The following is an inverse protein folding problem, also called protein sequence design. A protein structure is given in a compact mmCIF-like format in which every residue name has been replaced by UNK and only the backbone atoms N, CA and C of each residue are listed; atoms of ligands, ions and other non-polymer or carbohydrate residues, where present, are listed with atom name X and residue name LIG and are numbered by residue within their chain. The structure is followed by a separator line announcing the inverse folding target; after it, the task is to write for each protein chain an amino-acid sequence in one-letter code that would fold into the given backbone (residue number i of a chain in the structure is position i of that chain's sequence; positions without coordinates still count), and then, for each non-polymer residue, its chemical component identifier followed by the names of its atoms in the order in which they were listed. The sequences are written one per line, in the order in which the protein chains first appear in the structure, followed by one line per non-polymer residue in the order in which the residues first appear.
data_IF_863434843071
#
_entry.id   IF_863434843071
#
_cell.length_a   1.000
_cell.length_b   1.000
_cell.length_c   1.000
_cell.angle_alpha   90.00
_cell.angle_beta   90.00
_cell.angle_gamma   90.00
#
_symmetry.space_group_name_H-M   'P 1'
#
loop_
_entity.id
_entity.type
_entity.pdbx_description
1 polymer ?
#
# COMPACT_ATOMS: atom_id res chain seq x y z
N UNK A 1 10.38 29.65 23.67
CA UNK A 1 10.52 27.83 24.12
C UNK A 1 9.22 28.06 24.93
N UNK A 2 8.73 26.41 24.81
CA UNK A 2 7.39 25.97 25.95
C UNK A 2 7.28 25.00 25.34
N UNK A 3 8.01 24.08 26.07
CA UNK A 3 7.64 22.29 25.63
C UNK A 3 6.64 22.13 26.40
N UNK A 4 5.23 21.77 25.31
CA UNK A 4 4.49 21.15 25.99
C UNK A 4 4.98 19.88 26.39
N UNK A 5 4.63 19.39 27.71
CA UNK A 5 4.70 17.76 28.43
C UNK A 5 3.73 17.00 27.83
N UNK A 6 4.32 16.61 26.54
CA UNK A 6 3.29 15.22 26.28
C UNK A 6 3.41 14.29 27.15
N UNK A 7 2.59 14.61 28.95
CA UNK A 7 2.15 13.54 29.67
C UNK A 7 1.38 12.53 29.18
N UNK A 8 2.47 11.45 28.91
CA UNK A 8 1.99 9.88 28.10
C UNK A 8 0.56 9.34 28.58
N UNK A 9 -0.39 9.04 27.79
CA UNK A 9 -1.77 8.29 27.97
C UNK A 9 -1.31 7.10 27.94
N UNK A 10 -1.35 7.29 29.52
CA UNK A 10 -1.47 5.17 29.93
C UNK A 10 -2.44 5.10 29.69
N UNK A 11 -2.73 3.78 28.78
CA UNK A 11 -3.82 3.23 28.47
C UNK A 11 -3.59 2.32 29.63
N UNK A 12 -5.25 2.45 30.11
CA UNK A 12 -5.43 1.31 31.22
C UNK A 12 -4.62 -0.21 30.63
N UNK A 13 -4.20 -0.55 32.18
CA UNK A 13 -3.96 -1.55 32.12
C UNK A 13 -5.19 -2.90 32.00
N UNK A 14 -4.64 -3.90 30.88
CA UNK A 14 -5.60 -4.81 30.74
C UNK A 14 -6.39 -5.48 32.40
N UNK A 15 -7.42 -5.40 32.68
CA UNK A 15 -7.90 -6.01 33.87
C UNK A 15 -7.62 -6.88 34.02
N UNK A 16 -6.64 -7.57 34.53
CA UNK A 16 -6.73 -9.23 35.12
C UNK A 16 -8.06 -9.30 36.16
N UNK A 17 -8.92 -10.50 35.18
CA UNK A 17 -10.27 -10.69 35.60
C UNK A 17 -9.69 -11.79 37.00
N UNK A 18 -8.79 -11.02 37.99
CA UNK A 18 -8.50 -12.27 39.57
C UNK A 18 -9.72 -11.78 40.23
N UNK A 19 -10.81 -11.31 40.19
CA UNK A 19 -12.03 -11.01 40.55
C UNK A 19 -12.93 -12.53 40.20
N UNK A 20 -12.82 -13.65 40.64
CA UNK A 20 -13.66 -14.52 41.51
C UNK A 20 -14.92 -14.73 40.48
N UNK A 21 -14.45 -14.50 38.86
CA UNK A 21 -15.67 -15.03 37.90
C UNK A 21 -15.93 -16.44 38.17
N UNK A 22 -17.12 -17.58 38.46
CA UNK A 22 -17.31 -18.50 38.50
C UNK A 22 -16.73 -19.26 37.63
N UNK A 23 -15.67 -20.16 36.85
CA UNK A 23 -15.20 -20.73 35.67
C UNK A 23 -16.05 -21.01 35.32
N UNK A 24 -16.41 -20.68 34.08
CA UNK A 24 -17.34 -21.28 32.81
C UNK A 24 -16.99 -22.13 32.44
N UNK A 25 -17.13 -23.52 32.37
CA UNK A 25 -16.40 -24.53 31.44
C UNK A 25 -15.53 -23.99 29.76
N UNK A 26 -14.29 -24.34 29.72
CA UNK A 26 -14.06 -23.68 29.13
C UNK A 26 -14.65 -24.16 27.83
N UNK A 27 -14.70 -23.43 26.56
CA UNK A 27 -15.10 -23.50 25.53
C UNK A 27 -14.52 -23.72 23.99
N UNK A 28 -14.38 -24.50 23.72
CA UNK A 28 -13.85 -24.24 22.08
C UNK A 28 -14.16 -23.73 20.94
N UNK A 29 -13.71 -22.82 20.99
CA UNK A 29 -13.95 -21.70 19.78
C UNK A 29 -13.10 -21.25 18.44
N UNK A 30 -14.02 -21.88 17.73
CA UNK A 30 -13.21 -21.72 16.09
C UNK A 30 -13.04 -19.91 15.83
N UNK A 31 -12.03 -19.57 15.36
CA UNK A 31 -11.33 -18.37 14.86
C UNK A 31 -11.00 -18.06 14.04
N UNK A 32 -11.31 -17.22 12.48
CA UNK A 32 -10.87 -17.18 11.57
C UNK A 32 -9.65 -16.95 11.47
N UNK A 33 -8.44 -17.39 11.86
CA UNK A 33 -7.37 -16.79 12.00
C UNK A 33 -6.58 -17.79 11.22
N UNK A 34 -5.37 -17.46 11.14
CA UNK A 34 -4.40 -18.36 10.31
C UNK A 34 -3.02 -17.78 11.20
N UNK A 35 -2.38 -19.29 11.56
CA UNK A 35 -0.87 -18.90 11.90
C UNK A 35 0.12 -18.60 11.32
N UNK A 36 0.93 -17.87 10.84
CA UNK A 36 2.09 -17.87 9.87
C UNK A 36 3.23 -17.93 10.62
N UNK A 37 3.57 -19.28 10.05
CA UNK A 37 5.08 -19.39 9.96
C UNK A 37 6.15 -19.14 9.79
N UNK A 38 7.36 -18.37 10.51
CA UNK A 38 8.29 -17.49 9.83
C UNK A 38 9.61 -18.06 10.11
N UNK A 39 9.64 -19.77 10.45
CA UNK A 39 10.81 -20.13 10.65
C UNK A 39 12.03 -20.71 9.45
N UNK A 40 11.32 -20.21 8.56
CA UNK A 40 11.79 -20.15 6.97
C UNK A 40 11.86 -19.05 6.06
N UNK A 41 11.33 -18.02 7.41
CA UNK A 41 11.64 -16.57 6.81
C UNK A 41 12.84 -16.28 6.57
N UNK A 42 13.75 -15.36 5.83
CA UNK A 42 15.03 -14.51 6.33
C UNK A 42 15.10 -13.88 6.86
N UNK A 43 16.27 -13.63 7.85
CA UNK A 43 16.42 -13.27 8.86
C UNK A 43 16.27 -11.66 9.09
N UNK A 44 16.81 -10.79 7.95
CA UNK A 44 16.61 -9.54 7.21
C UNK A 44 15.72 -9.26 6.06
N UNK A 45 14.85 -8.50 6.24
CA UNK A 45 14.50 -7.83 4.45
C UNK A 45 15.06 -6.08 4.34
N UNK A 46 15.17 -5.94 3.64
CA UNK A 46 15.86 -4.26 3.49
C UNK A 46 14.87 -3.78 2.91
N UNK A 47 14.12 -2.79 3.40
CA UNK A 47 13.24 -1.28 3.29
C UNK A 47 13.83 -0.40 2.39
N UNK A 48 12.89 0.06 1.42
CA UNK A 48 13.27 1.12 0.56
C UNK A 48 12.29 1.95 0.24
N UNK A 49 12.26 3.17 0.35
CA UNK A 49 11.16 4.10 -0.98
C UNK A 49 11.25 4.43 -2.14
N UNK A 50 10.79 3.60 -3.14
CA UNK A 50 10.33 3.53 -4.15
C UNK A 50 9.36 4.83 -5.00
N UNK A 51 9.60 6.33 -5.35
CA UNK A 51 8.74 7.37 -5.99
C UNK A 51 8.63 6.59 -7.11
N UNK A 52 8.07 7.36 -8.36
CA UNK A 52 7.82 7.76 -9.15
C UNK A 52 7.31 8.97 -9.38
N UNK A 53 8.08 9.60 -10.62
CA UNK A 53 7.64 11.40 -10.81
C UNK A 53 7.63 11.47 -12.06
N UNK A 54 6.73 12.17 -13.05
CA UNK A 54 6.39 12.27 -13.89
C UNK A 54 7.18 13.67 -13.79
N UNK A 55 7.88 14.04 -15.52
CA UNK A 55 8.34 15.19 -15.91
C UNK A 55 7.16 15.18 -16.89
N UNK A 56 6.55 16.94 -16.68
CA UNK A 56 5.41 17.57 -17.72
C UNK A 56 6.04 18.63 -18.40
N UNK A 57 5.59 18.77 -19.57
CA UNK A 57 6.01 20.63 -20.06
C UNK A 57 5.18 21.43 -19.49
N UNK A 58 5.62 22.19 -18.91
CA UNK A 58 4.69 23.76 -18.62
C UNK A 58 4.18 24.45 -20.46
N UNK A 59 3.28 24.57 -19.97
CA UNK A 59 3.09 25.49 -21.49
C UNK A 59 3.01 27.18 -21.00
N UNK A 60 3.48 27.61 -19.69
CA UNK A 60 3.27 29.08 -19.59
C UNK A 60 4.93 29.48 -19.00
N UNK A 61 5.28 30.06 -19.94
CA UNK A 61 6.55 30.62 -19.52
C UNK A 61 7.87 30.76 -20.70
N UNK A 62 8.36 32.07 -20.75
CA UNK A 62 9.73 31.45 -22.04
C UNK A 62 10.72 30.81 -21.46
N UNK A 63 11.17 29.69 -22.05
CA UNK A 63 12.09 28.87 -21.63
C UNK A 63 11.49 27.12 -21.14
N UNK A 64 11.53 25.97 -21.57
CA UNK A 64 10.87 24.82 -21.36
C UNK A 64 11.38 24.37 -19.80
N UNK A 65 10.67 24.81 -18.78
CA UNK A 65 10.80 24.41 -17.39
C UNK A 65 9.79 23.05 -17.61
N UNK A 66 10.56 21.85 -17.37
CA UNK A 66 9.88 21.12 -16.52
C UNK A 66 9.35 21.11 -15.65
N UNK A 67 7.90 20.47 -15.24
CA UNK A 67 7.38 20.59 -13.99
C UNK A 67 7.17 18.99 -13.35
N UNK A 68 7.49 19.01 -12.47
CA UNK A 68 7.77 17.45 -11.92
C UNK A 68 7.16 17.03 -10.84
N UNK A 69 6.07 16.02 -11.04
CA UNK A 69 5.13 15.68 -10.19
C UNK A 69 4.83 14.27 -9.56
N UNK A 70 4.81 13.66 -8.57
CA UNK A 70 4.75 12.37 -7.74
C UNK A 70 3.68 12.14 -7.84
N UNK A 71 3.58 10.94 -8.55
CA UNK A 71 2.35 10.06 -9.37
C UNK A 71 1.78 9.24 -8.04
N UNK A 72 2.18 9.01 -6.77
CA UNK A 72 1.06 8.81 -5.77
C UNK A 72 0.39 9.65 -5.03
N UNK A 73 0.34 11.04 -5.87
CA UNK A 73 0.02 11.97 -5.32
C UNK A 73 -1.15 12.38 -6.17
N UNK A 74 -2.85 12.52 -5.34
CA UNK A 74 -3.50 12.84 -6.18
C UNK A 74 -5.29 12.88 -5.40
N UNK A 75 -5.99 13.02 -6.50
CA UNK A 75 -7.62 13.09 -5.58
C UNK A 75 -7.57 11.58 -4.80
N UNK A 76 -8.06 11.31 -3.76
CA UNK A 76 -8.27 10.55 -2.47
C UNK A 76 -9.39 9.62 -2.82
N UNK A 77 -10.28 9.77 -3.87
CA UNK A 77 -11.28 9.15 -4.66
C UNK A 77 -11.03 7.86 -4.47
N UNK A 78 -11.58 6.53 -4.15
CA UNK A 78 -11.50 5.53 -4.12
C UNK A 78 -11.45 4.99 -6.12
N UNK A 79 -11.55 5.15 -7.03
CA UNK A 79 -11.71 5.01 -8.46
C UNK A 79 -10.15 5.35 -8.74
N UNK A 80 -9.55 6.90 -8.21
CA UNK A 80 -8.25 7.40 -8.31
C UNK A 80 -7.53 6.34 -7.63
N UNK A 81 -7.15 6.46 -6.63
CA UNK A 81 -6.61 5.53 -5.88
C UNK A 81 -6.50 3.95 -6.26
N UNK A 82 -7.10 3.34 -6.73
CA UNK A 82 -7.30 1.63 -7.61
C UNK A 82 -6.53 2.37 -8.84
N UNK A 83 -6.41 3.48 -9.97
CA UNK A 83 -5.56 3.52 -11.14
C UNK A 83 -4.37 4.19 -10.69
N UNK A 84 -4.44 4.58 -9.50
CA UNK A 84 -2.61 5.03 -9.33
C UNK A 84 -1.86 3.68 -8.88
N UNK A 85 -2.48 3.34 -8.15
CA UNK A 85 -2.42 1.57 -7.74
C UNK A 85 -1.60 0.61 -9.18
N UNK A 86 -2.65 0.74 -9.79
CA UNK A 86 -2.53 -0.24 -11.02
C UNK A 86 -0.99 0.16 -11.86
N UNK A 87 -1.17 1.66 -11.83
CA UNK A 87 -0.14 2.67 -12.58
C UNK A 87 1.06 2.01 -12.06
N UNK A 88 0.99 2.56 -10.49
CA UNK A 88 2.18 2.37 -9.95
C UNK A 88 3.23 1.02 -10.34
N UNK A 89 1.85 -0.34 -9.82
CA UNK A 89 2.51 -1.62 -10.10
C UNK A 89 2.92 -1.65 -11.64
N UNK A 90 2.39 -1.23 -12.63
CA UNK A 90 2.81 -1.18 -14.53
C UNK A 90 3.75 -1.02 -14.37
N UNK A 91 4.57 0.45 -13.53
CA UNK A 91 5.58 0.95 -13.71
C UNK A 91 6.76 0.53 -13.36
N UNK A 92 6.36 -0.35 -11.43
CA UNK A 92 7.01 -1.09 -10.92
C UNK A 92 7.89 -2.40 -11.76
N UNK A 93 6.87 -2.96 -12.48
CA UNK A 93 7.55 -3.94 -13.41
C UNK A 93 7.98 -3.64 -14.74
N UNK A 94 8.10 -2.50 -15.59
CA UNK A 94 8.93 -1.87 -16.36
C UNK A 94 10.08 -1.52 -15.57
N UNK A 95 10.39 -0.93 -14.64
CA UNK A 95 11.17 -0.74 -13.97
C UNK A 95 12.66 -2.16 -13.72
N UNK A 96 11.64 -3.27 -13.29
CA UNK A 96 12.47 -4.26 -13.23
C UNK A 96 12.74 -4.62 -14.32
N UNK A 97 11.91 -5.11 -15.52
CA UNK A 97 12.35 -5.52 -16.62
C UNK A 97 13.60 -4.49 -17.35
N UNK A 98 13.49 -3.01 -17.49
CA UNK A 98 14.53 -2.46 -17.92
C UNK A 98 15.71 -1.95 -16.97
N UNK A 99 15.91 -2.84 -15.83
CA UNK A 99 16.94 -2.40 -14.36
C UNK A 99 17.48 -4.10 -14.10
N UNK A 100 17.49 -5.37 -15.00
CA UNK A 100 17.62 -6.40 -14.61
C UNK A 100 18.96 -6.39 -14.03
N UNK A 101 20.00 -5.57 -14.16
CA UNK A 101 21.13 -6.22 -13.96
C UNK A 101 21.11 -5.38 -12.33
N UNK A 102 20.36 -4.58 -12.29
CA UNK A 102 20.28 -3.94 -10.82
C UNK A 102 19.91 -4.98 -9.78
N UNK A 103 18.35 -5.20 -10.44
CA UNK A 103 17.10 -5.90 -9.67
C UNK A 103 17.50 -6.77 -9.74
N UNK A 104 18.27 -7.93 -10.59
CA UNK A 104 18.13 -9.63 -11.19
C UNK A 104 16.81 -9.85 -11.61
N UNK A 105 16.73 -11.42 -11.99
CA UNK A 105 15.91 -11.57 -12.78
C UNK A 105 14.85 -12.10 -12.07
N UNK A 106 15.35 -12.87 -10.21
CA UNK A 106 14.06 -12.98 -9.37
C UNK A 106 12.81 -11.83 -9.11
N UNK A 107 11.97 -11.59 -9.84
CA UNK A 107 11.22 -10.82 -9.20
C UNK A 107 10.34 -10.85 -8.09
N UNK A 108 10.23 -12.37 -7.73
CA UNK A 108 9.49 -12.50 -5.97
C UNK A 108 10.41 -12.27 -4.97
N UNK A 109 11.32 -11.79 -5.12
CA UNK A 109 12.42 -11.18 -4.51
C UNK A 109 12.21 -9.52 -3.43
N UNK A 110 10.82 -9.17 -4.46
CA UNK A 110 10.56 -8.00 -3.99
C UNK A 110 9.27 -7.67 -3.82
N UNK A 111 8.86 -6.93 -2.76
CA UNK A 111 7.28 -6.32 -2.39
C UNK A 111 7.26 -5.21 -2.42
N UNK A 112 6.25 -4.71 -2.87
CA UNK A 112 5.68 -3.31 -3.46
C UNK A 112 4.52 -3.18 -2.87
N UNK A 113 4.08 -1.81 -2.23
CA UNK A 113 2.58 -1.47 -2.07
C UNK A 113 2.12 -0.84 -3.04
N UNK A 114 2.58 -0.33 -4.06
CA UNK A 114 2.12 0.54 -4.58
C UNK A 114 2.07 1.92 -4.74
N UNK A 115 2.64 2.26 -3.66
CA UNK A 115 2.91 3.70 -3.63
C UNK A 115 4.18 4.15 -2.40
N UNK A 116 4.79 3.61 -1.76
CA UNK A 116 5.88 4.23 -1.39
C UNK A 116 7.05 3.16 -1.11
N UNK A 117 6.67 2.00 -0.30
CA UNK A 117 7.51 0.94 0.88
C UNK A 117 7.72 -0.23 -1.20
N UNK A 118 8.85 -0.18 -0.94
CA UNK A 118 9.61 -1.74 -1.51
C UNK A 118 10.35 -2.35 -0.24
N UNK A 119 10.08 -3.71 -0.06
CA UNK A 119 10.88 -4.50 0.24
C UNK A 119 11.73 -5.70 -0.61
N UNK A 120 12.94 -5.70 0.23
CA UNK A 120 13.62 -6.75 -0.66
C UNK A 120 14.33 -7.77 0.18
N UNK A 121 14.62 -8.95 -0.67
CA UNK A 121 15.18 -9.83 0.38
C UNK A 121 16.82 -9.74 0.45
N UNK A 122 17.10 -9.14 -0.65
CA UNK A 122 18.52 -8.53 -0.73
C UNK A 122 19.12 -7.65 -0.62
N UNK A 123 20.49 -6.99 -0.12
CA UNK A 123 20.33 -5.70 -0.49
C UNK A 123 20.56 -5.40 -1.23
N UNK A 124 19.90 -4.65 -1.81
CA UNK A 124 20.87 -3.33 -3.23
C UNK A 124 21.54 -2.34 -2.67
N UNK A 125 21.33 -1.54 -2.14
CA UNK A 125 22.10 -0.20 -1.69
C UNK A 125 22.59 -0.55 -0.26
N UNK A 126 23.50 1.15 0.20
CA UNK A 126 23.82 1.58 1.72
C UNK A 126 22.43 1.65 1.91
N UNK A 127 21.92 2.27 3.35
CA UNK A 127 21.00 2.84 3.89
C UNK A 127 21.55 4.15 3.46
N UNK A 128 20.23 5.41 2.82
CA UNK A 128 20.68 7.00 2.79
C UNK A 128 20.98 6.93 1.30
N UNK A 129 21.57 5.81 0.80
CA UNK A 129 22.06 6.07 -0.45
C UNK A 129 20.29 6.26 -1.60
N UNK A 130 20.56 7.03 -2.44
CA UNK A 130 19.16 7.22 -3.38
C UNK A 130 19.91 6.88 -4.80
N UNK A 131 19.06 6.51 -5.79
CA UNK A 131 19.47 5.94 -7.02
C UNK A 131 18.32 6.00 -7.85
N UNK A 132 18.32 7.27 -8.87
CA UNK A 132 17.39 8.01 -10.01
C UNK A 132 17.37 6.68 -11.38
N UNK A 133 16.46 6.30 -11.57
CA UNK A 133 16.19 5.26 -12.95
C UNK A 133 15.44 5.93 -14.12
N UNK A 134 15.54 5.95 -14.95
CA UNK A 134 14.53 6.75 -16.58
C UNK A 134 13.46 5.70 -16.62
N UNK A 135 12.54 5.66 -16.75
CA UNK A 135 11.88 4.69 -17.84
C UNK A 135 11.48 5.33 -19.06
N UNK A 136 12.11 4.40 -19.73
CA UNK A 136 12.16 4.70 -21.38
C UNK A 136 10.64 4.67 -22.10
N UNK A 137 10.25 5.72 -22.61
CA UNK A 137 8.99 6.25 -23.17
C UNK A 137 8.03 5.17 -24.00
N UNK A 138 9.20 3.98 -24.70
CA UNK A 138 8.36 3.16 -25.34
C UNK A 138 7.82 2.15 -24.47
N UNK A 139 8.17 1.95 -23.54
CA UNK A 139 7.67 0.56 -22.44
C UNK A 139 6.73 1.44 -21.76
N UNK A 140 6.42 2.77 -21.61
CA UNK A 140 4.82 3.08 -21.48
C UNK A 140 3.81 2.97 -22.33
N UNK A 141 3.93 2.51 -23.84
CA UNK A 141 2.85 2.30 -24.29
C UNK A 141 2.70 0.68 -23.64
N UNK A 142 2.88 0.20 -23.23
CA UNK A 142 2.57 -0.91 -22.88
C UNK A 142 2.00 -1.16 -21.44
N UNK A 143 1.50 0.21 -20.96
CA UNK A 143 0.50 0.82 -20.33
C UNK A 143 -1.06 0.61 -20.37
N UNK A 144 -2.05 0.16 -19.59
CA UNK A 144 -3.27 0.23 -20.20
C UNK A 144 -4.00 1.58 -20.20
N UNK A 145 -4.88 1.33 -21.30
CA UNK A 145 -5.28 3.13 -21.47
C UNK A 145 -6.18 3.70 -20.23
N UNK A 146 -6.17 3.28 -18.99
CA UNK A 146 -6.47 3.91 -17.96
C UNK A 146 -4.99 4.35 -17.45
N UNK A 147 -4.42 3.77 -17.32
CA UNK A 147 -2.84 4.30 -16.68
C UNK A 147 -1.99 5.72 -17.42
N UNK A 148 -2.06 5.13 -18.73
CA UNK A 148 -1.74 5.86 -19.70
C UNK A 148 -2.59 7.26 -19.76
N UNK A 149 -3.68 7.75 -19.49
CA UNK A 149 -4.92 8.45 -19.23
C UNK A 149 -4.28 9.40 -17.52
N UNK A 150 -3.62 8.62 -17.14
CA UNK A 150 -3.31 9.41 -16.26
C UNK A 150 -1.68 10.37 -16.04
N UNK A 151 -0.96 9.39 -17.14
CA UNK A 151 0.18 10.27 -17.58
C UNK A 151 -0.26 10.81 -18.73
N UNK A 152 -1.35 11.72 -18.85
CA UNK A 152 -1.35 12.62 -20.27
C UNK A 152 -0.08 13.85 -20.30
N UNK A 153 0.23 13.91 -21.38
CA UNK A 153 1.42 15.15 -21.34
C UNK A 153 2.32 14.70 -20.62
N UNK A 154 2.67 13.91 -20.03
CA UNK A 154 4.47 13.22 -19.18
C UNK A 154 4.80 13.14 -20.57
N UNK A 155 6.23 13.58 -20.23
CA UNK A 155 7.18 13.63 -21.15
C UNK A 155 8.17 12.04 -20.48
N UNK A 156 8.44 11.92 -19.31
CA UNK A 156 9.03 11.05 -18.64
C UNK A 156 8.74 10.81 -17.67
N UNK A 157 9.00 9.48 -17.08
CA UNK A 157 9.16 8.90 -16.06
C UNK A 157 10.21 8.48 -15.27
N UNK A 158 10.31 9.08 -14.00
CA UNK A 158 11.56 8.68 -13.52
C UNK A 158 11.20 7.99 -11.91
N UNK A 159 11.92 6.91 -11.65
CA UNK A 159 11.69 6.44 -10.11
C UNK A 159 13.09 6.74 -9.74
N UNK A 160 12.87 6.91 -8.61
CA UNK A 160 13.68 7.72 -7.31
C UNK A 160 13.45 6.46 -5.98
N UNK A 161 14.76 5.60 -6.29
CA UNK A 161 14.79 4.64 -5.18
C UNK A 161 15.77 4.75 -3.72
N UNK A 162 15.57 4.94 -2.46
CA UNK A 162 15.83 5.20 -1.44
C UNK A 162 16.06 4.54 -0.31
N UNK A 163 17.40 3.57 -0.16
CA UNK A 163 17.44 2.18 0.66
C UNK A 163 17.14 2.94 2.27
N UNK A 164 15.93 3.03 3.12
CA UNK A 164 15.86 3.27 4.47
C UNK A 164 16.24 2.50 5.43
N UNK A 165 15.89 1.69 5.77
CA UNK A 165 16.26 0.51 6.97
C UNK A 165 16.72 -1.09 6.79
N UNK A 166 16.68 -1.72 7.70
CA UNK A 166 17.10 -3.24 7.37
C UNK A 166 15.97 -4.04 8.48
N UNK A 167 14.88 -4.41 8.03
CA UNK A 167 13.77 -5.13 9.05
C UNK A 167 14.18 -6.72 9.03
N UNK A 168 13.88 -7.11 11.03
CA UNK A 168 14.78 -7.99 11.58
C UNK A 168 13.17 -8.76 11.77
N UNK A 169 12.71 -9.48 10.53
CA UNK A 169 11.95 -10.51 10.17
C UNK A 169 11.07 -11.35 11.28
N UNK A 170 12.53 -12.43 12.12
CA UNK A 170 12.18 -13.19 13.07
C UNK A 170 12.30 -12.45 14.36
N UNK A 171 11.90 -10.89 14.39
CA UNK A 171 12.03 -10.87 16.06
C UNK A 171 10.68 -11.00 16.51
N UNK A 172 10.96 -11.38 17.59
CA UNK A 172 9.65 -12.41 18.75
C UNK A 172 8.84 -10.67 18.95
N UNK A 173 9.69 -9.80 19.14
CA UNK A 173 8.85 -8.44 19.70
C UNK A 173 7.92 -8.15 19.30
N UNK A 174 7.28 -8.49 17.65
CA UNK A 174 6.34 -8.00 16.78
C UNK A 174 5.03 -8.29 17.98
N UNK A 175 5.09 -9.33 18.48
CA UNK A 175 3.81 -10.27 18.89
C UNK A 175 3.33 -9.36 20.04
N UNK A 176 3.96 -8.21 20.28
CA UNK A 176 3.24 -7.48 21.75
C UNK A 176 3.43 -6.27 21.52
N UNK A 177 2.23 -5.57 22.06
CA UNK A 177 2.07 -4.04 22.15
C UNK A 177 3.27 -2.78 22.09
N UNK A 178 3.09 -2.42 20.65
CA UNK A 178 4.01 -1.57 20.80
C UNK A 178 5.43 -2.47 20.02
N UNK A 179 5.26 -3.55 19.65
CA UNK A 179 6.14 -4.16 18.57
C UNK A 179 6.41 -3.48 17.46
N UNK A 180 7.46 -4.00 16.52
CA UNK A 180 7.97 -3.82 15.45
C UNK A 180 7.13 -3.62 14.23
N UNK A 181 6.57 -2.13 14.14
CA UNK A 181 5.74 -2.01 12.90
C UNK A 181 6.25 -1.92 11.58
N UNK A 182 7.64 -2.34 11.52
CA UNK A 182 8.38 -2.51 10.04
C UNK A 182 7.72 -3.80 9.70
N UNK A 183 8.22 -4.97 10.72
CA UNK A 183 7.77 -6.49 10.16
C UNK A 183 6.38 -6.53 9.94
N UNK A 184 5.59 -5.75 10.65
CA UNK A 184 3.99 -5.70 10.51
C UNK A 184 3.54 -5.72 9.39
N UNK A 185 4.00 -4.41 8.69
CA UNK A 185 3.88 -3.72 7.55
C UNK A 185 4.37 -4.57 6.06
N UNK A 186 5.17 -5.34 6.35
CA UNK A 186 6.30 -6.12 5.70
C UNK A 186 5.37 -7.43 5.62
N UNK A 187 5.27 -8.30 6.49
CA UNK A 187 4.07 -9.41 6.56
C UNK A 187 2.60 -8.95 5.81
N UNK A 188 2.04 -7.54 6.37
CA UNK A 188 0.82 -7.46 5.44
C UNK A 188 0.95 -7.04 3.76
N UNK A 189 2.03 -6.36 3.60
CA UNK A 189 2.62 -6.07 2.31
C UNK A 189 2.41 -7.68 1.42
N UNK A 190 3.31 -8.87 1.81
CA UNK A 190 3.69 -9.77 1.51
C UNK A 190 2.15 -11.13 1.00
N UNK A 191 1.45 -10.68 2.08
CA UNK A 191 0.23 -11.35 2.18
C UNK A 191 -0.93 -10.67 0.89
N UNK A 192 -0.34 -9.15 0.59
CA UNK A 192 -1.48 -8.72 0.10
C UNK A 192 -1.10 -8.63 -1.70
N UNK A 193 0.24 -8.13 -1.89
CA UNK A 193 0.92 -7.62 -2.89
C UNK A 193 0.19 -8.63 -4.73
N UNK A 194 0.16 -10.12 -4.37
CA UNK A 194 0.08 -11.45 -5.53
C UNK A 194 -1.40 -10.88 -6.06
N UNK A 195 -2.26 -10.52 -5.05
CA UNK A 195 -3.49 -10.22 -5.16
C UNK A 195 -3.41 -8.82 -6.82
N UNK A 196 -1.82 -7.85 -6.60
CA UNK A 196 -1.71 -6.72 -7.56
C UNK A 196 -1.75 -7.39 -8.97
N UNK A 197 -1.08 -8.26 -9.21
CA UNK A 197 -0.26 -9.45 -10.32
C UNK A 197 -1.14 -9.54 -11.36
N UNK A 198 -2.43 -9.59 -11.69
CA UNK A 198 -3.32 -10.25 -12.58
C UNK A 198 -4.58 -8.76 -12.66
N UNK A 199 -4.40 -7.57 -11.88
CA UNK A 199 -5.33 -6.72 -11.45
C UNK A 199 -6.67 -7.05 -11.71
N UNK A 200 -7.05 -8.54 -11.02
CA UNK A 200 -8.19 -8.96 -11.26
C UNK A 200 -9.32 -8.76 -9.95
N UNK A 201 -8.77 -7.58 -8.89
CA UNK A 201 -9.85 -7.65 -7.84
C UNK A 201 -9.51 -5.87 -7.86
N UNK A 202 -10.77 -5.24 -7.04
CA UNK A 202 -10.58 -3.77 -6.65
C UNK A 202 -10.54 -4.02 -5.20
N UNK A 203 -9.51 -3.38 -4.82
CA UNK A 203 -9.12 -2.81 -3.21
C UNK A 203 -9.37 -1.87 -2.93
N UNK A 204 -10.09 -1.89 -1.70
CA UNK A 204 -10.95 -0.72 -1.33
C UNK A 204 -10.57 -0.62 0.25
N UNK A 205 -9.23 0.35 0.60
CA UNK A 205 -8.82 -0.24 1.89
C UNK A 205 -8.19 -1.49 2.36
N UNK A 206 -8.58 -2.38 3.54
CA UNK A 206 -7.71 -3.46 3.66
C UNK A 206 -8.81 -4.56 3.20
N UNK A 207 -10.16 -4.38 2.11
CA UNK A 207 -10.62 -5.47 1.71
C UNK A 207 -10.48 -5.46 -0.19
N UNK A 208 -10.60 -6.53 -1.03
CA UNK A 208 -10.57 -7.06 -1.99
C UNK A 208 -11.76 -7.65 -2.50
N UNK A 209 -12.57 -7.35 -3.73
CA UNK A 209 -13.46 -7.67 -4.44
C UNK A 209 -12.84 -8.46 -5.53
N UNK A 210 -13.49 -9.49 -5.99
CA UNK A 210 -13.15 -9.64 -7.34
C UNK A 210 -13.55 -9.48 -8.82
N UNK A 211 -13.57 -8.81 -9.43
CA UNK A 211 -13.82 -8.30 -10.66
C UNK A 211 -14.50 -9.22 -11.34
N UNK A 212 -14.66 -10.22 -11.14
CA UNK A 212 -15.71 -11.39 -11.87
C UNK A 212 -16.57 -11.91 -10.91
N UNK A 213 -17.25 -11.36 -9.51
CA UNK A 213 -17.89 -11.43 -8.40
C UNK A 213 -18.67 -10.46 -8.52
N UNK A 214 -19.26 -9.58 -9.77
CA UNK A 214 -19.95 -8.76 -9.61
C UNK A 214 -21.06 -9.20 -10.24
N UNK A 215 -22.08 -9.78 -9.20
CA UNK A 215 -23.45 -10.12 -10.05
C UNK A 215 -23.84 -9.09 -10.57
N UNK A 216 -23.81 -9.73 -11.89
CA UNK A 216 -24.96 -8.11 -12.47
C UNK A 216 -25.91 -7.61 -11.88
N UNK A 217 -25.85 -6.36 -11.43
CA UNK A 217 -27.28 -5.50 -11.11
C UNK A 217 -28.31 -5.52 -12.11
N UNK A 218 -28.70 -6.69 -12.85
CA UNK A 218 -29.68 -6.62 -13.89
C UNK A 218 -30.79 -6.35 -12.85
N UNK A 219 -31.49 -5.76 -12.89
CA UNK A 219 -33.17 -5.43 -13.05
C UNK A 219 -33.52 -4.63 -11.46
N UNK A 220 -33.48 -3.17 -12.02
CA UNK A 220 -34.81 -1.87 -12.01
C UNK A 220 -34.31 -0.99 -12.42
N UNK A 221 -34.85 -0.85 -13.93
CA UNK A 221 -34.93 -0.02 -14.34
C UNK A 221 -35.89 1.37 -13.90
N UNK A 222 -35.49 2.43 -13.28
CA UNK A 222 -36.23 3.53 -12.85
C UNK A 222 -35.15 4.31 -11.82
N UNK A 223 -34.59 5.21 -13.12
CA UNK A 223 -34.49 6.72 -12.56
C UNK A 223 -32.78 6.61 -11.36
N UNK A 224 -31.62 7.18 -12.62
CA UNK A 224 -30.54 7.55 -11.77
C UNK A 224 -30.02 6.89 -11.04
N UNK A 225 -28.84 6.04 -11.17
CA UNK A 225 -28.09 5.78 -10.34
C UNK A 225 -26.85 6.49 -10.00
N UNK A 226 -26.78 7.21 -8.84
CA UNK A 226 -26.08 7.46 -8.43
C UNK A 226 -25.40 6.31 -7.31
N UNK A 227 -23.76 6.25 -7.44
CA UNK A 227 -23.91 5.30 -6.53
C UNK A 227 -23.88 5.41 -4.84
N UNK A 228 -24.65 4.31 -4.47
CA UNK A 228 -25.15 4.79 -2.86
C UNK A 228 -23.84 4.20 -2.22
N UNK A 229 -23.06 4.73 -1.56
CA UNK A 229 -21.90 4.60 -0.97
C UNK A 229 -23.16 4.17 0.30
N UNK A 230 -22.61 3.23 1.82
CA UNK A 230 -23.51 3.07 3.12
C UNK A 230 -23.55 4.15 3.74
N UNK A 231 -24.26 5.12 4.01
CA UNK A 231 -24.26 6.33 4.72
C UNK A 231 -23.83 5.61 6.54
N UNK A 232 -22.91 6.18 6.80
CA UNK A 232 -23.13 6.62 8.38
C UNK A 232 -24.11 7.09 8.90
N UNK A 233 -24.93 6.01 9.53
CA UNK A 233 -25.84 6.07 10.65
C UNK A 233 -25.18 7.14 11.91
N UNK A 234 -26.17 8.34 11.84
CA UNK A 234 -25.29 9.27 13.07
C UNK A 234 -26.43 8.36 13.95
N UNK A 235 -25.87 7.86 14.98
CA UNK A 235 -27.23 7.82 16.43
C UNK A 235 -26.61 9.00 16.97
N UNK A 236 -27.86 9.66 17.05
CA UNK A 236 -28.31 10.76 17.62
C UNK A 236 -29.63 10.72 18.67
N UNK A 237 -29.70 10.45 19.71
CA UNK A 237 -30.87 10.09 20.88
C UNK A 237 -31.30 11.11 21.32
N UNK A 238 -32.59 11.41 21.30
CA UNK A 238 -33.93 12.36 22.28
C UNK A 238 -33.17 13.84 22.21
N UNK A 239 -34.04 14.86 22.63
CA UNK A 239 -35.90 14.36 22.80
C UNK A 239 -36.64 15.75 22.64
N UNK A 240 -37.63 15.27 22.14
CA UNK A 240 -39.00 15.69 22.58
C UNK A 240 -39.00 17.38 23.68
N UNK A 241 -40.42 17.90 23.23
CA UNK A 241 -40.64 19.33 23.66
C UNK A 241 -42.14 18.59 24.44
#
# INVERSE_FOLDING_TARGET
MAAKNENGIQLPQKLNNDHGVRGIAPVDVLINTFELNLKGAPDMVYQHELRFVGEYQMKKGREGQLETRELAQGPQNDECKETRRELHWSLWRILLDQNANFFGSEKNKFSYDCALLLYSVRRLMVNGEMREFVINAESLNALSVRSRAYLRSCERVKAFLTATEEVEVRNMKVTEPGGDQSVCQFLELLSTQRMYEKNQHFVFGNRMFEKNSVLQLQGICGKQSGILLPRKEKRGLGQKG
#
